data_IF_074043381979
#
_entry.id   IF_074043381979
#
_cell.length_a   1.000
_cell.length_b   1.000
_cell.length_c   1.000
_cell.angle_alpha   90.00
_cell.angle_beta   90.00
_cell.angle_gamma   90.00
#
_symmetry.space_group_name_H-M   'P 1'
#
loop_
_entity.id
_entity.type
_entity.pdbx_description
1 polymer ?
#
# COMPACT_ATOMS: atom_id res chain seq x y z
N UNK A 1 -3.55 -34.51 20.39
CA UNK A 1 -3.63 -33.33 20.63
C UNK A 1 -4.83 -32.85 20.29
N UNK A 2 -5.68 -32.37 20.53
CA UNK A 2 -6.87 -31.86 19.29
C UNK A 2 -6.00 -30.55 18.80
N UNK A 3 -6.47 -29.94 17.50
CA UNK A 3 -6.62 -28.73 16.80
C UNK A 3 -7.27 -28.07 17.80
N UNK A 4 -6.36 -26.81 17.74
CA UNK A 4 -6.77 -25.38 18.41
C UNK A 4 -7.59 -25.45 17.86
N UNK A 5 -8.95 -25.24 17.82
CA UNK A 5 -10.04 -24.59 17.18
C UNK A 5 -9.55 -22.96 16.91
N UNK A 6 -9.77 -22.39 16.13
CA UNK A 6 -9.56 -20.81 15.83
C UNK A 6 -10.14 -19.95 16.98
N UNK A 7 -9.35 -19.45 17.77
CA UNK A 7 -10.26 -18.91 18.52
C UNK A 7 -11.06 -17.40 18.02
N UNK A 8 -12.42 -17.58 18.47
CA UNK A 8 -13.66 -16.60 17.49
C UNK A 8 -13.25 -15.18 18.56
N UNK A 9 -12.84 -14.48 17.58
CA UNK A 9 -12.93 -13.19 18.27
C UNK A 9 -13.89 -12.81 18.58
N UNK A 10 -14.22 -12.10 19.99
CA UNK A 10 -15.72 -11.15 20.45
C UNK A 10 -15.82 -10.38 19.72
N UNK A 11 -17.19 -9.70 19.47
CA UNK A 11 -17.53 -8.81 18.59
C UNK A 11 -16.67 -7.19 19.03
N UNK A 12 -16.29 -7.16 20.48
CA UNK A 12 -15.81 -6.19 20.93
C UNK A 12 -14.19 -6.30 20.59
N UNK A 13 -13.63 -7.81 20.61
CA UNK A 13 -12.06 -7.39 19.77
C UNK A 13 -12.01 -7.41 18.88
N UNK A 14 -13.07 -7.84 17.20
CA UNK A 14 -12.88 -7.54 16.19
C UNK A 14 -13.05 -5.73 16.13
N UNK A 15 -14.27 -4.70 16.58
CA UNK A 15 -13.97 -3.73 16.32
C UNK A 15 -12.70 -2.79 16.83
N UNK A 16 -11.94 -3.51 17.68
CA UNK A 16 -11.06 -3.03 18.06
C UNK A 16 -9.84 -3.10 16.90
N UNK A 17 -9.49 -4.10 16.65
CA UNK A 17 -8.66 -4.77 15.61
C UNK A 17 -8.98 -3.81 14.05
N UNK A 18 -10.46 -3.66 13.90
CA UNK A 18 -11.02 -3.05 12.50
C UNK A 18 -10.29 -1.22 12.81
N UNK A 19 -10.81 -0.86 14.25
CA UNK A 19 -10.37 0.51 14.09
C UNK A 19 -8.65 0.75 13.92
N UNK A 20 -7.99 -0.40 14.54
CA UNK A 20 -6.66 -0.27 14.22
C UNK A 20 -5.65 -0.27 13.10
N UNK A 21 -6.72 -1.43 12.16
CA UNK A 21 -6.56 -1.53 10.43
C UNK A 21 -6.72 -0.26 9.99
N UNK A 22 -8.08 0.27 10.16
CA UNK A 22 -8.37 1.45 9.56
C UNK A 22 -7.24 2.70 9.98
N UNK A 23 -7.07 2.63 11.18
CA UNK A 23 -5.83 3.70 11.84
C UNK A 23 -5.05 3.72 10.43
N UNK A 24 -4.13 2.40 10.98
CA UNK A 24 -2.89 2.16 9.88
C UNK A 24 -3.20 2.47 8.60
N UNK A 25 -4.34 2.02 8.43
CA UNK A 25 -4.87 2.85 6.77
C UNK A 25 -4.88 4.20 5.94
N UNK A 26 -5.26 4.70 7.30
CA UNK A 26 -5.03 6.60 7.26
C UNK A 26 -3.65 6.75 7.05
N UNK A 27 -2.53 5.92 7.76
CA UNK A 27 -1.08 6.53 8.16
C UNK A 27 -0.77 6.12 6.70
N UNK A 28 -0.59 4.91 6.24
CA UNK A 28 -0.76 4.65 5.10
C UNK A 28 -0.85 5.33 3.75
N UNK A 29 -1.92 5.67 3.78
CA UNK A 29 -2.69 6.33 2.89
C UNK A 29 -2.12 8.37 2.89
N UNK A 30 -1.58 8.76 3.92
CA UNK A 30 -1.27 9.63 4.27
C UNK A 30 0.07 10.03 3.63
N UNK A 31 0.83 8.63 3.94
CA UNK A 31 2.53 8.54 3.70
C UNK A 31 2.29 8.76 2.40
N UNK A 32 1.65 7.76 1.70
CA UNK A 32 1.57 7.20 0.30
C UNK A 32 1.38 8.33 -0.62
N UNK A 33 0.60 9.33 -0.08
CA UNK A 33 0.10 9.88 -0.50
C UNK A 33 1.23 11.81 -0.72
N UNK A 34 2.29 11.82 0.52
CA UNK A 34 3.48 11.97 0.50
C UNK A 34 3.97 12.19 -0.38
N UNK A 35 4.78 10.97 -0.29
CA UNK A 35 5.26 10.36 -0.97
C UNK A 35 5.46 10.28 -2.44
N UNK A 36 4.27 9.70 -3.19
CA UNK A 36 4.15 10.26 -4.47
C UNK A 36 3.71 11.81 -5.07
N UNK A 37 3.64 12.54 -4.20
CA UNK A 37 3.58 13.76 -4.48
C UNK A 37 4.97 14.18 -4.97
N UNK A 38 5.53 14.37 -3.51
CA UNK A 38 6.74 14.37 -4.00
C UNK A 38 7.53 13.85 -4.99
N UNK A 39 7.47 12.65 -5.16
CA UNK A 39 8.51 11.95 -6.32
C UNK A 39 7.98 12.36 -7.62
N UNK A 40 6.60 12.63 -7.90
CA UNK A 40 5.88 13.33 -8.95
C UNK A 40 6.53 14.02 -9.80
N UNK A 41 6.13 15.09 -8.08
CA UNK A 41 6.66 16.74 -8.10
C UNK A 41 8.24 16.60 -8.86
N UNK A 42 8.83 15.60 -7.79
CA UNK A 42 10.51 15.66 -8.05
C UNK A 42 11.37 15.37 -9.65
N UNK A 43 10.22 14.54 -9.92
CA UNK A 43 10.48 13.81 -11.26
C UNK A 43 10.36 14.71 -12.49
N UNK A 44 9.18 15.06 -11.85
CA UNK A 44 8.72 16.87 -13.14
C UNK A 44 9.63 17.67 -13.05
N UNK A 45 10.13 17.95 -12.29
CA UNK A 45 11.52 18.89 -11.82
C UNK A 45 13.14 18.09 -12.62
N UNK A 46 12.77 17.14 -12.41
CA UNK A 46 14.47 16.48 -12.63
C UNK A 46 14.39 15.78 -14.08
N UNK A 47 13.28 15.61 -14.80
CA UNK A 47 12.84 15.22 -15.92
C UNK A 47 13.22 13.57 -16.11
N UNK A 48 12.63 13.24 -14.71
CA UNK A 48 13.11 11.46 -14.13
C UNK A 48 11.61 10.44 -14.74
N UNK A 49 11.52 10.21 -15.88
CA UNK A 49 10.42 9.05 -15.96
C UNK A 49 10.07 7.91 -14.64
N UNK A 50 11.32 7.73 -14.42
CA UNK A 50 11.48 6.67 -13.43
C UNK A 50 10.82 7.29 -11.77
N UNK A 51 11.07 8.13 -11.50
CA UNK A 51 10.58 9.02 -10.77
C UNK A 51 9.38 9.33 -10.68
N UNK A 52 8.41 9.56 -11.86
CA UNK A 52 7.13 9.98 -11.72
C UNK A 52 7.01 8.16 -11.79
N UNK A 53 7.04 7.31 -12.36
CA UNK A 53 6.39 5.84 -12.47
C UNK A 53 6.39 5.95 -10.93
N UNK A 54 7.56 5.92 -10.07
CA UNK A 54 7.26 5.53 -8.78
C UNK A 54 6.23 6.64 -7.81
N UNK A 55 6.06 7.33 -8.15
CA UNK A 55 4.74 9.04 -7.66
C UNK A 55 3.62 7.93 -8.40
N UNK A 56 3.44 7.47 -9.47
CA UNK A 56 2.17 6.53 -9.89
C UNK A 56 1.73 5.19 -8.42
N UNK A 57 2.87 4.66 -9.00
CA UNK A 57 2.91 3.28 -8.13
C UNK A 57 2.43 3.80 -6.70
N UNK A 58 3.01 4.86 -5.91
CA UNK A 58 1.83 5.05 -4.64
C UNK A 58 0.91 5.57 -4.76
N UNK A 59 0.65 6.24 -5.80
CA UNK A 59 -0.58 6.24 -5.60
C UNK A 59 -1.60 5.04 -5.99
N UNK A 60 -1.03 4.22 -6.96
CA UNK A 60 -2.05 2.73 -7.01
C UNK A 60 -2.33 2.30 -5.55
N UNK A 61 -1.22 2.08 -5.00
CA UNK A 61 -0.76 1.30 -3.56
C UNK A 61 -1.81 1.77 -2.42
N UNK A 62 -2.03 3.62 -2.65
CA UNK A 62 -2.74 4.51 -1.52
C UNK A 62 -4.21 3.71 -1.97
N UNK A 63 -4.67 3.55 -3.25
CA UNK A 63 -6.47 3.08 -3.31
C UNK A 63 -6.22 1.56 -2.80
N UNK A 64 -5.32 1.18 -2.74
CA UNK A 64 -5.62 -0.37 -1.73
C UNK A 64 -5.78 0.24 0.08
N UNK A 65 -5.30 1.00 0.46
CA UNK A 65 -5.40 2.05 1.68
C UNK A 65 -7.23 2.41 2.21
N UNK A 66 -7.24 3.17 1.03
CA UNK A 66 -8.98 3.48 0.55
C UNK A 66 -9.99 2.44 0.42
N UNK A 67 -9.53 1.47 -0.50
CA UNK A 67 -10.94 0.01 -0.12
C UNK A 67 -10.76 -0.59 1.29
N UNK A 68 -9.53 -0.49 2.19
CA UNK A 68 -9.33 -1.12 3.37
C UNK A 68 -10.30 -0.58 4.17
N UNK A 69 -9.80 0.97 4.61
CA UNK A 69 -10.67 2.24 5.03
C UNK A 69 -12.31 1.79 4.96
N UNK A 70 -12.52 2.07 3.62
CA UNK A 70 -13.99 1.65 3.02
C UNK A 70 -14.46 0.29 4.22
N UNK A 71 -13.81 -1.23 3.67
CA UNK A 71 -14.42 -1.95 4.09
C UNK A 71 -14.02 -2.12 5.49
N UNK A 72 -13.76 -1.18 6.54
CA UNK A 72 -13.42 -1.60 8.12
C UNK A 72 -14.43 -0.22 8.19
N UNK A 73 -15.63 0.62 7.53
CA UNK A 73 -16.10 1.84 8.06
C UNK A 73 -17.50 1.53 8.42
N UNK A 74 -18.29 1.97 8.97
CA UNK A 74 -19.90 1.36 9.16
C UNK A 74 -19.94 0.46 9.54
N UNK A 75 -21.81 0.06 9.13
CA UNK A 75 -22.01 -1.67 8.82
C UNK A 75 -21.39 -2.45 8.24
N UNK A 76 -20.10 -1.88 7.42
CA UNK A 76 -19.32 -2.65 6.36
C UNK A 76 -18.20 -3.74 7.48
N UNK A 77 -18.09 -3.17 8.50
CA UNK A 77 -17.40 -3.75 9.21
C UNK A 77 -17.26 -5.92 9.73
N UNK A 78 -18.84 -5.69 9.95
CA UNK A 78 -19.11 -7.62 9.97
C UNK A 78 -19.86 -7.99 8.47
N UNK A 79 -19.99 -7.09 7.38
CA UNK A 79 -20.15 -7.63 6.29
C UNK A 79 -19.29 -8.49 5.98
N UNK A 80 -19.50 -9.92 4.96
CA UNK A 80 -18.82 -10.50 4.28
C UNK A 80 -18.59 -10.30 2.99
N UNK A 81 -20.14 -9.80 2.33
CA UNK A 81 -19.82 -9.21 0.90
C UNK A 81 -18.74 -7.93 0.67
N UNK A 82 -19.20 -7.53 1.53
CA UNK A 82 -17.76 -5.97 1.76
C UNK A 82 -16.43 -6.63 1.86
N UNK A 83 -16.34 -7.65 2.46
CA UNK A 83 -14.51 -8.38 2.38
C UNK A 83 -14.32 -8.77 0.98
N UNK A 84 -15.55 -9.70 0.49
CA UNK A 84 -15.23 -10.20 -0.96
C UNK A 84 -15.21 -9.20 -1.77
N UNK A 85 -15.75 -8.16 -1.98
CA UNK A 85 -15.81 -6.72 -2.82
C UNK A 85 -14.10 -5.81 -2.37
N UNK A 86 -13.76 -5.93 -1.05
CA UNK A 86 -12.40 -5.54 -0.97
C UNK A 86 -11.32 -6.36 -1.36
N UNK A 87 -11.53 -7.67 -1.33
CA UNK A 87 -10.59 -8.48 -1.59
C UNK A 87 -10.46 -8.88 -3.35
N UNK A 88 -11.43 -8.76 -4.12
CA UNK A 88 -11.54 -8.30 -5.33
C UNK A 88 -11.25 -7.34 -6.12
N UNK A 89 -11.53 -6.45 -4.99
CA UNK A 89 -11.22 -5.08 -5.99
C UNK A 89 -9.19 -4.65 -5.51
N UNK A 90 -8.76 -4.82 -4.23
CA UNK A 90 -7.38 -5.12 -4.19
C UNK A 90 -6.38 -5.98 -5.21
N UNK A 91 -7.13 -7.47 -5.72
CA UNK A 91 -7.12 -8.21 -6.31
C UNK A 91 -6.74 -7.68 -8.03
N UNK A 92 -7.18 -7.30 -7.84
CA UNK A 92 -7.68 -6.39 -9.77
C UNK A 92 -6.77 -5.24 -9.89
N UNK A 93 -6.34 -4.77 -8.28
CA UNK A 93 -5.20 -3.68 -8.58
C UNK A 93 -4.41 -4.06 -8.90
N UNK A 94 -3.36 -5.19 -8.18
CA UNK A 94 -2.59 -5.95 -8.35
C UNK A 94 -2.29 -6.80 -9.36
N UNK A 95 -3.65 -6.78 -10.13
CA UNK A 95 -3.28 -7.75 -11.80
C UNK A 95 -3.34 -6.43 -12.54
N UNK A 96 -3.45 -5.54 -12.32
CA UNK A 96 -2.73 -4.23 -13.42
C UNK A 96 -1.70 -3.56 -12.97
N UNK A 97 -1.50 -3.86 -11.44
CA UNK A 97 0.34 -3.13 -11.72
C UNK A 97 1.51 -4.15 -11.59
N UNK A 98 1.14 -5.52 -11.75
CA UNK A 98 2.05 -6.38 -11.92
C UNK A 98 2.59 -6.17 -13.50
N UNK A 99 1.76 -6.40 -14.50
CA UNK A 99 1.93 -5.84 -15.89
C UNK A 99 2.66 -4.89 -16.23
N UNK A 100 2.13 -3.31 -15.45
CA UNK A 100 2.86 -2.06 -15.37
C UNK A 100 4.47 -2.32 -15.28
N UNK A 101 4.61 -2.63 -13.92
CA UNK A 101 5.89 -3.05 -13.43
C UNK A 101 6.74 -3.74 -14.09
N UNK A 102 6.28 -5.06 -14.62
CA UNK A 102 7.20 -5.58 -15.53
C UNK A 102 7.82 -5.11 -17.21
N UNK A 103 6.33 -4.46 -17.51
CA UNK A 103 6.23 -3.40 -18.84
C UNK A 103 7.89 -2.36 -18.69
N UNK A 104 7.40 -1.35 -17.06
CA UNK A 104 8.43 -0.33 -17.34
C UNK A 104 10.19 -0.90 -16.69
N UNK A 105 10.37 -1.99 -15.43
CA UNK A 105 11.54 -2.53 -15.94
C UNK A 105 12.12 -3.43 -17.13
N UNK A 106 11.44 -3.99 -18.38
CA UNK A 106 11.86 -4.26 -19.16
C UNK A 106 12.47 -3.44 -20.16
N UNK A 107 11.55 -1.98 -20.16
CA UNK A 107 11.62 -1.03 -20.44
C UNK A 107 13.09 -0.27 -20.40
N UNK A 108 13.06 -0.25 -18.85
CA UNK A 108 14.52 0.42 -18.38
C UNK A 108 15.88 -0.22 -18.74
N UNK A 109 15.27 -1.92 -18.73
CA UNK A 109 17.18 -2.45 -19.27
C UNK A 109 17.14 -2.68 -20.47
N UNK A 110 16.34 -2.37 -21.63
CA UNK A 110 16.22 -2.18 -23.12
C UNK A 110 16.47 -0.93 -22.73
N UNK A 111 16.33 0.11 -22.77
CA UNK A 111 16.42 1.93 -22.52
C UNK A 111 17.69 1.81 -22.48
N UNK A 112 18.21 1.04 -21.60
CA UNK A 112 20.04 1.76 -20.57
C UNK A 112 19.79 2.77 -20.17
N UNK A 113 18.56 3.48 -19.65
CA UNK A 113 18.19 4.74 -18.75
C UNK A 113 18.57 4.15 -17.71
N UNK A 114 20.10 4.85 -17.44
CA UNK A 114 20.91 4.77 -15.92
C UNK A 114 20.28 6.36 -15.09
N UNK A 115 19.20 5.99 -14.30
CA UNK A 115 18.47 6.72 -13.58
C UNK A 115 19.80 7.72 -12.66
N UNK A 116 20.02 8.68 -12.87
CA UNK A 116 20.48 10.24 -12.15
C UNK A 116 20.14 9.47 -10.27
N UNK A 117 21.47 9.92 -9.86
CA UNK A 117 21.09 9.42 -7.98
C UNK A 117 20.37 10.36 -7.59
N UNK A 118 18.86 10.23 -7.35
CA UNK A 118 18.57 10.87 -6.48
C UNK A 118 18.37 10.40 -5.19
N UNK A 119 19.49 11.45 -4.25
CA UNK A 119 19.49 11.37 -2.84
C UNK A 119 17.94 11.62 -2.26
N UNK A 120 16.53 11.79 -2.71
CA UNK A 120 15.55 12.36 -2.51
C UNK A 120 15.04 10.92 -2.63
N UNK A 121 14.65 10.34 -3.56
CA UNK A 121 14.22 8.63 -3.90
C UNK A 121 14.96 7.89 -3.15
N UNK A 122 16.61 8.02 -3.02
CA UNK A 122 17.18 7.09 -1.80
C UNK A 122 16.90 7.43 -0.27
N UNK A 123 16.72 7.95 0.38
CA UNK A 123 15.82 8.67 1.52
C UNK A 123 14.15 8.00 1.50
N UNK A 124 13.72 8.44 0.46
CA UNK A 124 12.45 8.08 0.83
C UNK A 124 12.15 6.29 0.77
N UNK A 125 12.81 5.97 -0.28
CA UNK A 125 12.87 4.20 -0.28
C UNK A 125 12.94 3.56 0.91
N UNK A 126 14.58 4.03 1.35
CA UNK A 126 14.99 3.57 2.76
C UNK A 126 13.95 4.32 4.10
N UNK A 127 13.26 5.30 4.08
CA UNK A 127 12.07 5.00 5.08
C UNK A 127 10.89 4.33 4.75
N UNK A 128 10.69 4.00 3.80
CA UNK A 128 9.56 3.26 3.41
C UNK A 128 9.56 1.88 3.83
N UNK A 129 11.03 1.45 3.67
CA UNK A 129 11.88 0.05 3.85
C UNK A 129 11.70 -0.02 5.87
N UNK A 130 12.09 1.09 6.35
CA UNK A 130 11.72 0.92 7.87
C UNK A 130 10.38 0.86 8.63
N UNK A 131 10.05 1.94 7.80
CA UNK A 131 7.96 2.69 7.98
C UNK A 131 7.54 1.34 7.85
N UNK A 132 7.38 0.64 6.68
CA UNK A 132 6.51 -0.46 6.32
C UNK A 132 6.59 -1.52 6.77
N UNK A 133 7.60 -2.13 7.44
CA UNK A 133 7.31 -3.68 7.99
C UNK A 133 7.13 -3.09 10.07
N UNK A 134 7.71 -2.07 9.97
CA UNK A 134 7.30 -1.39 11.26
C UNK A 134 5.89 -1.48 11.49
N UNK A 135 5.12 -0.77 10.51
CA UNK A 135 3.37 -0.78 10.45
C UNK A 135 2.96 -2.44 10.47
N UNK A 136 3.63 -3.19 9.77
CA UNK A 136 3.00 -4.37 9.59
C UNK A 136 2.94 -5.03 10.80
N UNK A 137 4.57 -4.93 11.96
CA UNK A 137 4.75 -5.32 13.00
C UNK A 137 3.97 -5.00 14.06
N UNK A 138 3.42 -4.10 14.18
CA UNK A 138 2.03 -3.59 15.16
C UNK A 138 1.01 -3.78 14.87
N UNK A 139 1.07 -4.19 13.48
CA UNK A 139 -0.66 -5.05 13.02
C UNK A 139 -0.71 -6.55 13.37
N UNK A 140 0.39 -7.26 13.12
CA UNK A 140 0.78 -8.56 13.78
C UNK A 140 0.92 -8.69 15.29
N UNK A 141 1.37 -7.61 15.91
CA UNK A 141 1.98 -8.11 17.70
C UNK A 141 1.25 -8.46 18.78
N UNK A 142 -0.56 -8.22 18.13
CA UNK A 142 -1.53 -8.17 19.23
C UNK A 142 -3.20 -8.74 18.65
#
# INVERSE_FOLDING_TARGET
>A
MPPHAPRRLSSDEYRRLARRVKLLSWLSLGWMTVEGGVAILAGILAGSIALIGFGIDSVIEGLASVVIIWRFTGGRVFSEGAETRAQRLVAIQFFILAPYVGFESVRALISGERADVSWLGIALSASSVVIMPALGIEATAR
#
